data_IF_810651178285
#
_entry.id   IF_810651178285
#
_cell.length_a   1.000
_cell.length_b   1.000
_cell.length_c   1.000
_cell.angle_alpha   90.00
_cell.angle_beta   90.00
_cell.angle_gamma   90.00
#
_symmetry.space_group_name_H-M   'P 1'
#
loop_
_entity.id
_entity.type
_entity.pdbx_description
1 polymer ?
2 non-polymer ?
3 water ?
#
# COMPACT_ATOMS: atom_id res chain seq x y z
N UNK A 3 -3.04 -5.42 -27.19
CA UNK A 3 -3.44 -4.03 -27.41
C UNK A 3 -2.54 -3.07 -26.63
N UNK A 4 -2.05 -2.04 -27.32
CA UNK A 4 -1.05 -1.17 -26.74
C UNK A 4 -1.65 0.05 -26.04
N UNK A 5 -2.96 0.24 -26.09
CA UNK A 5 -3.54 1.14 -25.11
C UNK A 5 -3.35 0.55 -23.72
N UNK A 6 -3.37 -0.79 -23.62
CA UNK A 6 -3.12 -1.45 -22.33
C UNK A 6 -1.70 -1.20 -21.88
N UNK A 7 -0.73 -1.40 -22.78
CA UNK A 7 0.68 -1.19 -22.45
C UNK A 7 0.92 0.23 -21.91
N UNK A 8 0.21 1.23 -22.44
CA UNK A 8 0.39 2.63 -22.08
C UNK A 8 -0.69 3.14 -21.14
N UNK A 9 -1.45 2.23 -20.52
CA UNK A 9 -2.54 2.62 -19.64
C UNK A 9 -2.09 3.59 -18.55
N UNK A 10 -0.84 3.48 -18.11
CA UNK A 10 -0.33 4.31 -17.03
C UNK A 10 0.99 4.95 -17.40
N UNK A 11 1.19 6.17 -16.91
CA UNK A 11 2.49 6.82 -16.96
C UNK A 11 3.11 6.71 -15.57
N UNK A 12 4.38 6.34 -15.52
CA UNK A 12 5.04 5.97 -14.27
C UNK A 12 5.92 7.11 -13.79
N UNK A 13 5.78 7.47 -12.52
CA UNK A 13 6.64 8.48 -11.90
C UNK A 13 7.41 7.83 -10.75
N UNK A 14 8.71 7.58 -10.89
CA UNK A 14 9.44 6.87 -9.82
C UNK A 14 9.74 7.79 -8.65
N UNK A 15 9.82 7.18 -7.47
CA UNK A 15 10.16 7.94 -6.26
C UNK A 15 11.61 8.41 -6.30
N UNK A 16 12.51 7.60 -6.85
CA UNK A 16 13.92 7.96 -6.94
C UNK A 16 14.50 7.33 -8.20
N UNK A 17 15.75 7.66 -8.49
CA UNK A 17 16.41 7.07 -9.66
C UNK A 17 16.63 5.57 -9.47
N UNK A 18 16.82 5.12 -8.23
CA UNK A 18 16.90 3.68 -7.99
C UNK A 18 15.57 3.01 -8.27
N UNK A 19 14.46 3.63 -7.87
CA UNK A 19 13.16 3.06 -8.17
C UNK A 19 12.95 2.97 -9.67
N UNK A 20 13.45 3.95 -10.41
CA UNK A 20 13.34 3.93 -11.87
C UNK A 20 14.09 2.75 -12.45
N UNK A 21 15.29 2.46 -11.93
CA UNK A 21 16.05 1.31 -12.41
C UNK A 21 15.30 0.02 -12.16
N UNK A 22 14.74 -0.13 -10.96
CA UNK A 22 14.01 -1.35 -10.63
C UNK A 22 12.77 -1.47 -11.50
N UNK A 23 12.07 -0.36 -11.72
CA UNK A 23 10.91 -0.37 -12.59
C UNK A 23 11.29 -0.79 -14.01
N UNK A 24 12.39 -0.25 -14.54
CA UNK A 24 12.79 -0.61 -15.90
C UNK A 24 13.21 -2.06 -16.01
N UNK A 25 13.66 -2.68 -14.91
CA UNK A 25 13.96 -4.10 -14.94
C UNK A 25 12.71 -4.96 -15.08
N UNK A 26 11.53 -4.44 -14.69
CA UNK A 26 10.25 -5.11 -14.89
C UNK A 26 10.18 -6.47 -14.20
N UNK A 27 10.98 -6.67 -13.15
CA UNK A 27 11.01 -7.97 -12.46
C UNK A 27 9.70 -8.25 -11.74
N UNK A 28 9.21 -7.27 -10.97
CA UNK A 28 8.03 -7.52 -10.14
C UNK A 28 7.37 -6.20 -9.79
N UNK A 29 6.04 -6.21 -9.81
CA UNK A 29 5.23 -5.10 -9.32
C UNK A 29 4.30 -5.61 -8.23
N UNK A 30 4.20 -4.85 -7.15
CA UNK A 30 3.24 -5.09 -6.08
C UNK A 30 2.18 -3.99 -6.16
N UNK A 31 0.94 -4.38 -6.42
CA UNK A 31 -0.14 -3.42 -6.62
C UNK A 31 -0.83 -3.19 -5.28
N UNK A 32 -0.72 -1.97 -4.74
CA UNK A 32 -1.36 -1.69 -3.47
C UNK A 32 -2.81 -1.27 -3.65
N UNK A 33 -3.74 -2.01 -3.05
CA UNK A 33 -5.18 -1.74 -3.19
C UNK A 33 -5.65 -1.23 -1.84
N UNK A 34 -6.05 0.03 -1.80
CA UNK A 34 -6.38 0.70 -0.55
C UNK A 34 -7.86 0.45 -0.20
N UNK A 35 -8.16 0.09 1.05
CA UNK A 35 -9.55 -0.18 1.42
C UNK A 35 -10.35 1.10 1.65
N UNK A 36 -11.64 1.02 1.36
CA UNK A 36 -12.57 2.14 1.56
C UNK A 36 -12.15 3.36 0.76
N UNK A 37 -11.71 3.11 -0.46
CA UNK A 37 -11.23 4.14 -1.38
C UNK A 37 -11.95 3.93 -2.70
N UNK A 38 -12.75 4.91 -3.11
CA UNK A 38 -13.61 4.74 -4.29
C UNK A 38 -12.81 4.54 -5.57
N UNK A 39 -11.54 4.93 -5.59
CA UNK A 39 -10.71 4.76 -6.78
C UNK A 39 -10.67 3.31 -7.25
N UNK A 40 -10.71 2.35 -6.32
CA UNK A 40 -10.46 0.95 -6.65
C UNK A 40 -11.78 0.25 -6.97
N UNK A 41 -12.39 0.70 -8.06
CA UNK A 41 -13.51 0.03 -8.68
C UNK A 41 -13.06 -1.25 -9.37
N UNK A 42 -14.03 -2.06 -9.78
CA UNK A 42 -13.71 -3.23 -10.59
C UNK A 42 -12.93 -2.83 -11.83
N UNK A 43 -13.38 -1.79 -12.54
CA UNK A 43 -12.72 -1.39 -13.77
C UNK A 43 -11.27 -0.95 -13.53
N UNK A 44 -11.03 -0.16 -12.48
CA UNK A 44 -9.67 0.32 -12.22
C UNK A 44 -8.75 -0.82 -11.82
N UNK A 45 -9.24 -1.74 -10.98
CA UNK A 45 -8.42 -2.90 -10.60
C UNK A 45 -8.06 -3.71 -11.84
N UNK A 46 -9.00 -3.88 -12.77
CA UNK A 46 -8.68 -4.56 -14.01
C UNK A 46 -7.62 -3.79 -14.81
N UNK A 47 -7.74 -2.45 -14.86
CA UNK A 47 -6.74 -1.68 -15.58
C UNK A 47 -5.36 -1.86 -14.96
N UNK A 48 -5.27 -1.82 -13.62
CA UNK A 48 -3.98 -2.00 -12.96
C UNK A 48 -3.36 -3.34 -13.34
N UNK A 49 -4.16 -4.40 -13.31
CA UNK A 49 -3.65 -5.74 -13.51
C UNK A 49 -3.39 -6.01 -15.00
N UNK A 50 -4.26 -5.49 -15.87
CA UNK A 50 -4.01 -5.63 -17.31
C UNK A 50 -2.70 -4.96 -17.71
N UNK A 51 -2.49 -3.72 -17.28
CA UNK A 51 -1.24 -3.02 -17.55
C UNK A 51 -0.05 -3.74 -16.91
N UNK A 52 -0.20 -4.18 -15.65
CA UNK A 52 0.91 -4.85 -14.99
C UNK A 52 1.27 -6.15 -15.70
N UNK A 53 0.25 -6.91 -16.12
CA UNK A 53 0.48 -8.19 -16.78
C UNK A 53 1.20 -8.01 -18.10
N UNK A 54 1.01 -6.88 -18.77
CA UNK A 54 1.71 -6.65 -20.03
C UNK A 54 3.14 -6.23 -19.82
N UNK A 55 3.45 -5.58 -18.69
CA UNK A 55 4.73 -4.94 -18.50
C UNK A 55 5.70 -5.73 -17.64
N UNK A 56 5.23 -6.46 -16.63
CA UNK A 56 6.11 -7.02 -15.63
C UNK A 56 6.19 -8.54 -15.71
N UNK A 57 7.36 -9.08 -15.33
CA UNK A 57 7.54 -10.52 -15.30
C UNK A 57 6.64 -11.17 -14.25
N UNK A 58 6.50 -10.54 -13.10
CA UNK A 58 5.74 -11.08 -11.98
C UNK A 58 4.87 -9.98 -11.41
N UNK A 59 3.64 -10.35 -11.03
CA UNK A 59 2.62 -9.43 -10.53
C UNK A 59 2.06 -10.01 -9.23
N UNK A 60 1.99 -9.18 -8.20
CA UNK A 60 1.36 -9.52 -6.93
C UNK A 60 0.43 -8.37 -6.54
N UNK A 61 -0.68 -8.72 -5.89
CA UNK A 61 -1.65 -7.74 -5.39
C UNK A 61 -1.60 -7.75 -3.87
N UNK A 62 -1.46 -6.57 -3.25
CA UNK A 62 -1.47 -6.43 -1.81
C UNK A 62 -2.77 -5.77 -1.36
N UNK A 63 -3.50 -6.45 -0.48
CA UNK A 63 -4.73 -5.96 0.12
C UNK A 63 -4.51 -5.64 1.59
N UNK A 64 -5.47 -4.91 2.17
CA UNK A 64 -5.34 -4.51 3.57
C UNK A 64 -5.56 -5.69 4.50
N UNK A 65 -4.77 -5.72 5.58
CA UNK A 65 -4.87 -6.71 6.62
C UNK A 65 -5.78 -6.26 7.75
N UNK A 66 -5.60 -6.90 8.92
CA UNK A 66 -6.55 -6.77 10.02
C UNK A 66 -6.73 -5.32 10.46
N UNK A 67 -5.64 -4.55 10.45
CA UNK A 67 -5.72 -3.19 10.97
C UNK A 67 -6.56 -2.27 10.11
N UNK A 68 -7.10 -2.74 8.98
CA UNK A 68 -8.01 -1.89 8.22
C UNK A 68 -9.22 -1.50 9.06
N UNK A 69 -9.61 -2.34 10.03
CA UNK A 69 -10.73 -1.97 10.90
C UNK A 69 -10.42 -0.73 11.73
N UNK A 70 -9.14 -0.48 12.04
CA UNK A 70 -8.78 0.70 12.83
C UNK A 70 -9.17 1.99 12.12
N UNK A 71 -9.11 2.00 10.79
CA UNK A 71 -9.49 3.19 10.04
C UNK A 71 -10.95 3.51 10.25
N UNK A 72 -11.79 2.49 10.34
CA UNK A 72 -13.22 2.72 10.61
C UNK A 72 -13.46 3.00 12.09
N UNK A 73 -12.81 2.24 12.98
CA UNK A 73 -12.98 2.46 14.41
C UNK A 73 -12.61 3.88 14.81
N UNK A 74 -11.62 4.46 14.12
CA UNK A 74 -11.24 5.84 14.44
C UNK A 74 -12.26 6.84 13.94
N UNK A 75 -12.97 6.53 12.85
CA UNK A 75 -14.03 7.39 12.34
C UNK A 75 -15.38 7.05 12.95
N UNK A 76 -15.41 6.65 14.22
CA UNK A 76 -16.64 6.23 14.87
C UNK A 76 -17.33 5.08 14.17
N UNK A 77 -16.76 3.87 14.29
CA UNK A 77 -17.43 2.65 13.91
C UNK A 77 -17.16 1.61 15.00
N UNK A 78 -18.18 1.04 15.62
CA UNK A 78 -17.93 0.01 16.62
C UNK A 78 -17.24 -1.19 15.99
N UNK A 79 -16.41 -1.87 16.79
CA UNK A 79 -15.57 -2.95 16.26
C UNK A 79 -16.37 -3.98 15.48
N UNK A 80 -17.57 -4.32 15.94
CA UNK A 80 -18.38 -5.34 15.27
C UNK A 80 -18.70 -4.95 13.83
N UNK A 81 -19.21 -3.73 13.64
CA UNK A 81 -19.53 -3.27 12.30
C UNK A 81 -18.25 -3.09 11.47
N UNK A 82 -17.18 -2.59 12.08
CA UNK A 82 -15.93 -2.35 11.36
C UNK A 82 -15.37 -3.65 10.80
N UNK A 83 -15.30 -4.69 11.63
CA UNK A 83 -14.77 -5.97 11.19
C UNK A 83 -15.61 -6.54 10.03
N UNK A 84 -16.93 -6.35 10.09
CA UNK A 84 -17.77 -6.79 8.97
C UNK A 84 -17.42 -6.04 7.70
N UNK A 85 -17.36 -4.70 7.78
CA UNK A 85 -17.08 -3.91 6.59
C UNK A 85 -15.73 -4.28 5.98
N UNK A 86 -14.73 -4.59 6.81
CA UNK A 86 -13.44 -5.00 6.30
C UNK A 86 -13.55 -6.31 5.54
N UNK A 87 -14.14 -7.33 6.17
CA UNK A 87 -14.28 -8.63 5.51
C UNK A 87 -14.94 -8.49 4.15
N UNK A 88 -15.98 -7.66 4.06
CA UNK A 88 -16.69 -7.45 2.80
C UNK A 88 -15.84 -6.71 1.78
N UNK A 89 -15.11 -5.69 2.22
CA UNK A 89 -14.26 -4.92 1.31
C UNK A 89 -13.12 -5.79 0.77
N UNK A 90 -12.46 -6.55 1.63
CA UNK A 90 -11.36 -7.40 1.18
C UNK A 90 -11.85 -8.48 0.22
N UNK A 91 -13.04 -9.04 0.47
CA UNK A 91 -13.56 -10.05 -0.45
C UNK A 91 -13.87 -9.43 -1.81
N UNK A 92 -14.36 -8.19 -1.83
CA UNK A 92 -14.59 -7.49 -3.09
C UNK A 92 -13.27 -7.29 -3.85
N UNK A 93 -12.24 -6.80 -3.15
CA UNK A 93 -10.95 -6.59 -3.80
C UNK A 93 -10.38 -7.90 -4.33
N UNK A 94 -10.49 -8.98 -3.54
CA UNK A 94 -9.98 -10.26 -3.98
C UNK A 94 -10.71 -10.75 -5.24
N UNK A 95 -12.04 -10.66 -5.24
CA UNK A 95 -12.82 -11.12 -6.39
C UNK A 95 -12.37 -10.42 -7.67
N UNK A 96 -12.36 -9.09 -7.65
CA UNK A 96 -12.00 -8.34 -8.86
C UNK A 96 -10.56 -8.60 -9.26
N UNK A 97 -9.66 -8.69 -8.28
CA UNK A 97 -8.26 -8.97 -8.61
C UNK A 97 -8.12 -10.38 -9.20
N UNK A 98 -8.78 -11.37 -8.61
CA UNK A 98 -8.70 -12.73 -9.13
C UNK A 98 -9.19 -12.79 -10.57
N UNK A 99 -10.33 -12.13 -10.86
CA UNK A 99 -10.86 -12.05 -12.22
C UNK A 99 -9.78 -11.61 -13.21
N UNK A 100 -9.17 -10.45 -12.95
CA UNK A 100 -8.25 -9.86 -13.92
C UNK A 100 -6.97 -10.66 -14.04
N UNK A 101 -6.47 -11.20 -12.92
CA UNK A 101 -5.30 -12.07 -13.00
C UNK A 101 -5.60 -13.30 -13.85
N UNK A 102 -6.74 -13.95 -13.57
CA UNK A 102 -7.12 -15.13 -14.35
C UNK A 102 -7.29 -14.78 -15.82
N UNK A 103 -7.93 -13.65 -16.11
CA UNK A 103 -8.09 -13.19 -17.49
C UNK A 103 -6.75 -13.09 -18.21
N UNK A 104 -5.70 -12.70 -17.49
CA UNK A 104 -4.38 -12.54 -18.08
C UNK A 104 -3.53 -13.79 -18.00
N UNK A 105 -4.10 -14.92 -17.58
CA UNK A 105 -3.30 -16.13 -17.45
C UNK A 105 -2.25 -16.07 -16.37
N UNK A 106 -2.48 -15.28 -15.32
CA UNK A 106 -1.53 -15.04 -14.25
C UNK A 106 -1.88 -15.82 -13.00
N UNK A 107 -0.85 -16.18 -12.23
CA UNK A 107 -1.08 -16.77 -10.92
C UNK A 107 -1.89 -15.83 -10.04
N UNK A 108 -2.77 -16.41 -9.23
CA UNK A 108 -3.61 -15.63 -8.32
C UNK A 108 -2.78 -15.27 -7.08
N UNK A 109 -1.84 -14.33 -7.27
CA UNK A 109 -0.90 -13.98 -6.22
C UNK A 109 -1.42 -12.74 -5.48
N UNK A 110 -2.26 -12.99 -4.47
CA UNK A 110 -2.95 -11.95 -3.72
C UNK A 110 -2.76 -12.23 -2.24
N UNK A 111 -2.30 -11.23 -1.49
CA UNK A 111 -2.08 -11.35 -0.05
C UNK A 111 -2.60 -10.10 0.64
N UNK A 112 -2.92 -10.22 1.93
CA UNK A 112 -3.08 -9.06 2.78
C UNK A 112 -1.79 -8.81 3.54
N UNK A 113 -1.64 -7.58 4.06
CA UNK A 113 -0.40 -7.37 4.80
C UNK A 113 -0.39 -8.05 6.16
N UNK A 114 -1.44 -8.79 6.53
CA UNK A 114 -1.45 -9.62 7.73
C UNK A 114 -1.03 -11.06 7.47
N UNK A 115 -0.66 -11.41 6.24
CA UNK A 115 -0.40 -12.79 5.87
C UNK A 115 1.04 -13.22 6.11
N UNK A 116 1.82 -12.42 6.84
CA UNK A 116 3.28 -12.57 6.91
C UNK A 116 3.78 -12.56 8.35
N UNK A 117 2.94 -12.93 9.31
CA UNK A 117 3.34 -12.98 10.71
C UNK A 117 4.40 -14.04 10.96
N UNK A 118 4.53 -15.03 10.08
CA UNK A 118 5.55 -16.06 10.21
C UNK A 118 6.71 -15.84 9.25
N UNK A 119 6.84 -14.64 8.70
CA UNK A 119 7.88 -14.29 7.74
C UNK A 119 8.89 -13.43 8.49
N UNK A 120 10.15 -13.86 8.50
CA UNK A 120 11.17 -13.18 9.29
C UNK A 120 11.44 -11.78 8.76
N UNK A 121 11.39 -11.58 7.45
CA UNK A 121 11.67 -10.26 6.92
C UNK A 121 10.59 -9.29 7.33
N UNK A 122 9.32 -9.69 7.15
CA UNK A 122 8.23 -8.80 7.54
C UNK A 122 8.33 -8.43 9.01
N UNK A 123 8.57 -9.42 9.87
CA UNK A 123 8.56 -9.16 11.31
C UNK A 123 9.72 -8.26 11.71
N UNK A 124 10.90 -8.48 11.14
CA UNK A 124 12.05 -7.67 11.56
C UNK A 124 11.92 -6.24 11.05
N UNK A 125 11.42 -6.05 9.83
CA UNK A 125 11.17 -4.68 9.37
C UNK A 125 10.09 -4.02 10.23
N UNK A 126 9.01 -4.75 10.51
CA UNK A 126 7.94 -4.24 11.37
C UNK A 126 8.49 -3.81 12.74
N UNK A 127 9.35 -4.65 13.33
CA UNK A 127 9.97 -4.29 14.61
C UNK A 127 10.80 -3.02 14.48
N UNK A 128 11.53 -2.87 13.37
CA UNK A 128 12.28 -1.63 13.16
C UNK A 128 11.35 -0.43 13.07
N UNK A 129 10.25 -0.57 12.32
CA UNK A 129 9.28 0.52 12.18
C UNK A 129 8.71 0.91 13.53
N UNK A 130 8.36 -0.09 14.37
CA UNK A 130 7.78 0.23 15.67
C UNK A 130 8.83 0.86 16.57
N UNK A 131 10.07 0.38 16.50
CA UNK A 131 11.13 0.94 17.32
C UNK A 131 11.35 2.42 17.01
N UNK A 132 11.47 2.76 15.74
CA UNK A 132 11.70 4.16 15.41
C UNK A 132 10.44 5.01 15.58
N UNK A 133 9.25 4.41 15.46
CA UNK A 133 8.04 5.16 15.79
C UNK A 133 8.06 5.59 17.26
N UNK A 134 8.56 4.72 18.13
CA UNK A 134 8.65 5.03 19.55
C UNK A 134 9.78 6.00 19.86
N UNK A 135 10.93 5.84 19.19
CA UNK A 135 12.18 6.46 19.62
C UNK A 135 12.59 7.68 18.79
N UNK A 136 12.11 7.82 17.56
CA UNK A 136 12.48 8.96 16.72
C UNK A 136 11.24 9.83 16.49
N UNK A 137 11.17 10.95 17.20
CA UNK A 137 10.01 11.83 17.08
C UNK A 137 9.77 12.27 15.65
N UNK A 138 10.84 12.43 14.86
CA UNK A 138 10.69 12.84 13.47
C UNK A 138 10.01 11.75 12.64
N UNK A 139 10.41 10.50 12.84
CA UNK A 139 9.75 9.40 12.15
C UNK A 139 8.31 9.22 12.64
N UNK A 140 8.12 9.32 13.96
CA UNK A 140 6.77 9.24 14.53
C UNK A 140 5.87 10.29 13.90
N UNK A 141 6.36 11.52 13.76
CA UNK A 141 5.57 12.59 13.17
C UNK A 141 5.15 12.24 11.73
N UNK A 142 6.07 11.69 10.94
CA UNK A 142 5.73 11.31 9.56
C UNK A 142 4.72 10.18 9.52
N UNK A 143 4.87 9.20 10.41
CA UNK A 143 3.88 8.11 10.44
C UNK A 143 2.51 8.62 10.82
N UNK A 144 2.44 9.51 11.82
CA UNK A 144 1.16 10.09 12.20
C UNK A 144 0.56 10.92 11.07
N UNK A 145 1.40 11.56 10.25
CA UNK A 145 0.89 12.27 9.09
C UNK A 145 0.29 11.29 8.07
N UNK A 146 0.92 10.13 7.87
CA UNK A 146 0.30 9.12 7.02
C UNK A 146 -1.04 8.69 7.60
N UNK A 147 -1.12 8.59 8.93
CA UNK A 147 -2.37 8.24 9.59
C UNK A 147 -3.42 9.32 9.35
N UNK A 148 -3.02 10.59 9.50
CA UNK A 148 -3.93 11.69 9.23
C UNK A 148 -4.45 11.64 7.80
N UNK A 149 -3.56 11.39 6.84
CA UNK A 149 -3.97 11.28 5.43
C UNK A 149 -5.01 10.18 5.27
N UNK A 150 -4.77 9.01 5.87
CA UNK A 150 -5.67 7.89 5.74
C UNK A 150 -7.04 8.22 6.33
N UNK A 151 -7.08 8.93 7.47
CA UNK A 151 -8.36 9.23 8.10
C UNK A 151 -9.08 10.36 7.37
N UNK A 152 -8.33 11.38 6.95
CA UNK A 152 -8.95 12.51 6.27
C UNK A 152 -9.59 12.10 4.95
N UNK A 153 -8.91 11.25 4.16
CA UNK A 153 -9.47 10.87 2.87
C UNK A 153 -10.70 10.00 3.03
N UNK A 154 -10.78 9.21 4.11
CA UNK A 154 -11.95 8.37 4.30
C UNK A 154 -13.06 9.09 5.05
N UNK A 155 -12.74 10.13 5.82
CA UNK A 155 -13.77 11.02 6.33
C UNK A 155 -14.53 11.69 5.18
N UNK A 156 -13.81 12.12 4.13
CA UNK A 156 -14.49 12.60 2.93
C UNK A 156 -15.26 11.48 2.26
N UNK A 157 -14.60 10.34 2.05
CA UNK A 157 -15.18 9.26 1.28
C UNK A 157 -16.44 8.72 1.95
N UNK A 158 -16.35 8.37 3.22
CA UNK A 158 -17.50 7.92 4.00
C UNK A 158 -18.43 9.08 4.37
N UNK A 159 -18.17 10.29 3.88
CA UNK A 159 -19.04 11.46 4.08
C UNK A 159 -19.13 11.85 5.56
N UNK A 160 -17.96 12.05 6.18
CA UNK A 160 -17.83 12.47 7.57
C UNK A 160 -16.87 13.65 7.68
N UNK A 161 -16.96 14.59 6.72
CA UNK A 161 -15.96 15.66 6.63
C UNK A 161 -16.02 16.64 7.80
N UNK A 162 -17.04 16.54 8.66
CA UNK A 162 -17.23 17.45 9.78
C UNK A 162 -16.45 17.04 11.02
N UNK A 163 -15.77 15.90 10.99
CA UNK A 163 -15.18 15.34 12.20
C UNK A 163 -13.81 15.95 12.46
N UNK A 164 -13.59 16.37 13.70
CA UNK A 164 -12.26 16.68 14.16
C UNK A 164 -11.43 15.40 14.22
N UNK A 165 -10.22 15.43 13.67
CA UNK A 165 -9.30 14.30 13.76
C UNK A 165 -8.43 14.50 15.00
N UNK A 166 -8.66 13.69 16.02
CA UNK A 166 -7.99 13.82 17.29
C UNK A 166 -6.71 13.00 17.30
N UNK A 167 -5.90 13.19 18.35
CA UNK A 167 -4.71 12.39 18.54
C UNK A 167 -5.07 10.93 18.76
N UNK A 168 -6.11 10.68 19.58
CA UNK A 168 -6.51 9.29 19.82
C UNK A 168 -6.96 8.61 18.53
N UNK A 169 -7.58 9.36 17.63
CA UNK A 169 -7.89 8.81 16.32
C UNK A 169 -6.60 8.50 15.55
N UNK A 170 -5.67 9.45 15.54
CA UNK A 170 -4.41 9.26 14.80
C UNK A 170 -3.63 8.07 15.32
N UNK A 171 -3.55 7.91 16.64
CA UNK A 171 -2.75 6.83 17.20
C UNK A 171 -3.43 5.49 17.00
N UNK A 172 -4.77 5.47 16.93
CA UNK A 172 -5.45 4.21 16.63
C UNK A 172 -5.24 3.80 15.18
N UNK A 173 -5.43 4.75 14.25
CA UNK A 173 -5.26 4.46 12.83
C UNK A 173 -3.80 4.27 12.43
N UNK A 174 -2.83 4.77 13.20
CA UNK A 174 -1.44 4.59 12.78
C UNK A 174 -1.02 3.13 12.90
N UNK A 175 -1.78 2.31 13.64
CA UNK A 175 -1.49 0.88 13.64
C UNK A 175 -1.60 0.29 12.24
N UNK A 176 -2.53 0.82 11.43
CA UNK A 176 -2.63 0.44 10.03
C UNK A 176 -1.36 0.83 9.26
N UNK A 177 -0.93 2.08 9.43
CA UNK A 177 0.28 2.57 8.76
C UNK A 177 1.47 1.69 9.09
N UNK A 178 1.67 1.41 10.38
CA UNK A 178 2.86 0.66 10.78
C UNK A 178 2.81 -0.76 10.24
N UNK A 179 1.63 -1.37 10.16
CA UNK A 179 1.50 -2.72 9.65
C UNK A 179 1.75 -2.81 8.14
N UNK A 180 1.40 -1.77 7.38
CA UNK A 180 1.60 -1.81 5.93
C UNK A 180 3.01 -1.37 5.53
N UNK A 181 3.66 -0.56 6.36
CA UNK A 181 4.96 0.00 5.98
C UNK A 181 6.02 -1.02 5.60
N UNK A 182 6.14 -2.21 6.22
CA UNK A 182 7.21 -3.12 5.78
C UNK A 182 7.16 -3.43 4.29
N UNK A 183 5.98 -3.38 3.66
CA UNK A 183 5.92 -3.65 2.23
C UNK A 183 6.41 -2.47 1.40
N UNK A 184 6.23 -1.23 1.89
CA UNK A 184 6.86 -0.07 1.26
C UNK A 184 8.37 -0.15 1.33
N UNK A 185 8.90 -0.67 2.45
CA UNK A 185 10.34 -0.64 2.70
C UNK A 185 11.05 -1.85 2.11
N UNK A 186 10.39 -3.01 2.09
CA UNK A 186 11.09 -4.26 1.77
C UNK A 186 10.16 -5.31 1.14
N UNK A 187 9.17 -4.89 0.34
CA UNK A 187 8.21 -5.85 -0.19
C UNK A 187 8.84 -6.95 -1.03
N UNK A 188 9.84 -6.61 -1.87
CA UNK A 188 10.48 -7.64 -2.68
C UNK A 188 11.10 -8.73 -1.80
N UNK A 189 11.82 -8.32 -0.76
CA UNK A 189 12.50 -9.29 0.09
C UNK A 189 11.52 -10.07 0.95
N UNK A 190 10.42 -9.43 1.39
CA UNK A 190 9.39 -10.16 2.12
C UNK A 190 8.79 -11.27 1.25
N UNK A 191 8.48 -10.93 -0.01
CA UNK A 191 7.79 -11.88 -0.88
C UNK A 191 8.73 -12.89 -1.53
N UNK A 192 10.01 -12.56 -1.66
CA UNK A 192 10.97 -13.44 -2.27
C UNK A 192 11.29 -13.16 -3.73
N UNK A 193 11.14 -11.91 -4.19
CA UNK A 193 11.57 -11.53 -5.52
C UNK A 193 12.90 -10.79 -5.45
N UNK A 194 13.65 -10.85 -6.56
CA UNK A 194 14.96 -10.22 -6.61
C UNK A 194 14.85 -8.73 -6.34
N UNK A 195 13.78 -8.11 -6.84
CA UNK A 195 13.52 -6.68 -6.70
C UNK A 195 12.06 -6.44 -7.01
N UNK A 196 11.55 -5.28 -6.59
CA UNK A 196 10.12 -5.01 -6.79
C UNK A 196 9.87 -3.51 -6.69
N UNK A 197 8.80 -3.05 -7.33
CA UNK A 197 8.27 -1.72 -7.04
C UNK A 197 6.86 -1.91 -6.48
N UNK A 198 6.56 -1.22 -5.38
CA UNK A 198 5.19 -1.03 -4.95
C UNK A 198 4.58 0.11 -5.76
N UNK A 199 3.37 -0.09 -6.28
CA UNK A 199 2.76 0.87 -7.20
C UNK A 199 1.45 1.39 -6.64
N UNK A 200 1.28 2.70 -6.68
CA UNK A 200 0.11 3.36 -6.12
C UNK A 200 -0.09 4.64 -6.89
N UNK A 201 -1.26 5.27 -6.72
CA UNK A 201 -1.59 6.43 -7.55
C UNK A 201 -1.33 7.77 -6.86
N UNK A 202 -0.76 7.76 -5.67
CA UNK A 202 -0.45 8.99 -4.97
C UNK A 202 1.00 8.99 -4.55
N UNK A 203 1.63 10.16 -4.45
CA UNK A 203 2.99 10.23 -3.93
C UNK A 203 3.05 9.71 -2.50
N UNK A 204 4.24 9.29 -2.10
CA UNK A 204 4.51 8.83 -0.74
C UNK A 204 5.51 9.80 -0.11
N UNK A 205 4.99 10.75 0.68
CA UNK A 205 5.80 11.83 1.24
C UNK A 205 6.89 11.29 2.17
N UNK A 206 6.53 10.35 3.04
CA UNK A 206 7.54 9.75 3.91
C UNK A 206 8.62 9.06 3.10
N UNK A 207 8.22 8.45 1.97
CA UNK A 207 9.21 7.84 1.10
C UNK A 207 10.21 8.85 0.57
N UNK A 208 9.74 10.05 0.25
CA UNK A 208 10.65 11.11 -0.19
C UNK A 208 11.66 11.41 0.90
N UNK A 209 11.22 11.47 2.16
CA UNK A 209 12.15 11.76 3.24
C UNK A 209 13.11 10.61 3.46
N UNK A 210 12.61 9.36 3.40
CA UNK A 210 13.50 8.20 3.49
C UNK A 210 14.56 8.25 2.40
N UNK A 211 14.17 8.62 1.17
CA UNK A 211 15.14 8.67 0.08
C UNK A 211 16.09 9.86 0.19
N UNK A 212 15.72 10.85 0.99
CA UNK A 212 16.60 11.95 1.33
C UNK A 212 17.52 11.63 2.50
N UNK A 213 17.54 10.36 2.94
CA UNK A 213 18.41 9.87 4.03
C UNK A 213 18.14 10.58 5.36
N UNK A 214 16.87 10.80 5.68
CA UNK A 214 16.49 11.54 6.88
C UNK A 214 16.24 10.65 8.10
N UNK A 215 16.28 9.32 7.95
CA UNK A 215 16.00 8.41 9.05
C UNK A 215 16.97 7.23 9.02
N UNK A 216 17.03 6.54 10.16
CA UNK A 216 17.70 5.25 10.18
C UNK A 216 16.87 4.19 9.50
N UNK A 217 15.56 4.41 9.38
CA UNK A 217 14.71 3.59 8.51
C UNK A 217 15.10 3.83 7.06
N UNK A 218 15.40 2.75 6.33
CA UNK A 218 15.75 2.81 4.92
C UNK A 218 14.90 1.82 4.13
N UNK A 219 14.66 2.15 2.86
CA UNK A 219 14.15 1.14 1.94
C UNK A 219 15.29 0.18 1.60
N UNK A 220 14.92 -1.08 1.40
CA UNK A 220 15.88 -2.05 0.89
C UNK A 220 16.38 -1.61 -0.50
N UNK A 221 17.65 -1.97 -0.78
CA UNK A 221 18.28 -1.57 -2.04
C UNK A 221 17.54 -2.11 -3.25
N UNK A 222 16.81 -3.22 -3.09
CA UNK A 222 16.07 -3.85 -4.18
C UNK A 222 14.59 -3.48 -4.17
N UNK A 223 14.22 -2.43 -3.45
CA UNK A 223 12.83 -2.00 -3.31
C UNK A 223 12.67 -0.61 -3.91
N UNK A 224 11.61 -0.43 -4.72
CA UNK A 224 11.27 0.87 -5.26
C UNK A 224 9.80 1.18 -5.03
N UNK A 225 9.44 2.43 -5.35
CA UNK A 225 8.06 2.91 -5.26
C UNK A 225 7.77 3.70 -6.52
N UNK A 226 6.61 3.45 -7.14
CA UNK A 226 6.23 4.21 -8.33
C UNK A 226 4.82 4.75 -8.18
N UNK A 227 4.61 5.96 -8.71
CA UNK A 227 3.30 6.55 -8.84
C UNK A 227 2.76 6.21 -10.22
N UNK A 228 1.54 5.68 -10.27
CA UNK A 228 0.85 5.40 -11.51
C UNK A 228 -0.09 6.55 -11.82
N UNK A 229 0.15 7.25 -12.93
CA UNK A 229 -0.75 8.29 -13.40
C UNK A 229 -1.42 7.83 -14.68
N UNK A 230 -2.62 8.34 -14.93
CA UNK A 230 -3.28 8.13 -16.22
C UNK A 230 -3.39 9.47 -16.94
N UNK A 231 -2.98 9.48 -18.22
CA UNK A 231 -2.94 10.71 -19.00
C UNK A 231 -3.57 10.45 -20.36
N UNK A 232 -4.05 11.53 -20.99
CA UNK A 232 -4.61 11.44 -22.34
C UNK A 232 -3.49 11.57 -23.38
X LIG B 1 -1.28 2.48 1.25
X LIG B 1 -1.77 2.36 -0.05
X LIG B 1 -1.09 1.17 -0.72
X LIG B 1 0.20 1.54 -1.15
X LIG B 1 -1.02 0.03 0.28
X LIG B 1 -2.43 -0.38 0.71
X LIG B 1 -2.31 -1.42 1.82
X LIG B 1 -2.84 -2.71 1.24
#
# INVERSE_FOLDING_TARGET
GMQQVIKDLFYVVPLSRNCEKIYKNKTHILLGISPFNSKFSQNYIHQLIDWSSKNFKNVTVLLAGDEAKNLLEALGTPTTKAERKVRKEIRRHFRFSEEALRKNGREIDIYTFSDFKNNKIYNEVYQNVIYYFEKDEKFRKSCLAMSHDALSSRAKSLNMEDIEITDNMLFHAVKYVLAELPFFLSGASILGYKESVLAYHRPWKLGEKIKNSEFYIKMSDNQGYIILKQIN
0RE O01 C02 C03 O04 C05 C06 C07 C08
#
